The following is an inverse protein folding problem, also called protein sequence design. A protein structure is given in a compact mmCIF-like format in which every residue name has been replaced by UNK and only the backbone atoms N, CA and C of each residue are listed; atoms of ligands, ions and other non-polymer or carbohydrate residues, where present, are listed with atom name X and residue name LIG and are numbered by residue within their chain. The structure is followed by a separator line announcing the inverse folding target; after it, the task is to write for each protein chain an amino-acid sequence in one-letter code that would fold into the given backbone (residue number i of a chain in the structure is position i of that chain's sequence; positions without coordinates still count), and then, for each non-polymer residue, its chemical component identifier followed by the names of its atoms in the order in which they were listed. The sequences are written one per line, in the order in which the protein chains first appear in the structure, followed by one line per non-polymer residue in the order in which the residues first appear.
data_IF_192078775954
#
_entry.id   IF_192078775954
#
_cell.length_a   1.000
_cell.length_b   1.000
_cell.length_c   1.000
_cell.angle_alpha   90.00
_cell.angle_beta   90.00
_cell.angle_gamma   90.00
#
_symmetry.space_group_name_H-M   'P 1'
#
loop_
_entity.id
_entity.type
_entity.pdbx_description
1 polymer ?
#
# COMPACT_ATOMS: atom_id res chain seq x y z
N UNK A 1 -9.93 -4.43 20.44
CA UNK A 1 -10.27 -3.55 19.23
C UNK A 1 -11.91 -3.99 18.96
N UNK A 2 -12.81 -3.18 18.53
CA UNK A 2 -14.56 -4.04 18.66
C UNK A 2 -14.76 -3.42 17.21
N UNK A 3 -15.71 -3.97 16.61
CA UNK A 3 -16.65 -3.77 15.47
C UNK A 3 -17.78 -3.25 15.43
N UNK A 4 -18.10 -2.63 16.72
CA UNK A 4 -19.00 -1.81 17.43
C UNK A 4 -19.24 -0.61 16.48
N UNK A 5 -18.77 -0.15 15.96
CA UNK A 5 -18.64 1.47 14.82
C UNK A 5 -18.00 1.45 14.09
N UNK A 6 -18.29 1.85 12.88
CA UNK A 6 -17.49 1.68 11.41
C UNK A 6 -16.45 2.38 11.34
N UNK A 7 -16.28 3.27 12.14
CA UNK A 7 -14.61 3.88 12.06
C UNK A 7 -13.38 2.98 12.72
N UNK A 8 -14.24 2.75 14.13
CA UNK A 8 -13.30 1.40 14.94
C UNK A 8 -12.94 0.21 14.47
N UNK A 9 -14.18 -0.48 13.05
CA UNK A 9 -14.20 -1.58 12.65
C UNK A 9 -13.21 -1.50 11.91
N UNK A 10 -13.16 -0.32 11.01
CA UNK A 10 -12.08 0.62 9.53
C UNK A 10 -10.63 0.27 10.02
N UNK A 11 -10.63 1.04 11.66
CA UNK A 11 -9.31 1.10 12.15
C UNK A 11 -8.64 0.38 12.41
N UNK A 12 -9.51 -1.04 12.96
CA UNK A 12 -8.98 -2.50 13.26
C UNK A 12 -8.61 -3.13 11.96
N UNK A 13 -9.64 -3.10 11.06
CA UNK A 13 -9.44 -3.85 9.66
C UNK A 13 -7.58 -3.23 8.79
N UNK A 14 -7.76 -1.62 9.02
CA UNK A 14 -6.27 -1.17 9.06
C UNK A 14 -4.93 -1.48 9.50
N UNK A 15 -5.45 -1.96 10.72
CA UNK A 15 -4.31 -2.76 11.62
C UNK A 15 -3.83 -3.86 11.69
N UNK A 16 -4.81 -4.74 10.93
CA UNK A 16 -4.82 -6.03 10.58
C UNK A 16 -4.38 -5.86 9.20
N UNK A 17 -4.16 -5.51 7.89
CA UNK A 17 -4.14 -5.15 6.78
C UNK A 17 -2.58 -4.92 6.77
N UNK A 18 -1.89 -3.93 7.73
CA UNK A 18 -0.88 -3.49 8.35
C UNK A 18 -0.05 -4.88 8.74
N UNK A 19 -0.30 -6.27 8.98
CA UNK A 19 0.33 -7.49 9.80
C UNK A 19 -0.20 -6.94 11.01
N UNK A 20 -0.46 -6.02 12.31
CA UNK A 20 0.23 -5.96 13.02
C UNK A 20 -1.12 -6.28 14.01
N UNK A 21 -0.11 -7.89 15.20
CA UNK A 21 -1.12 -7.94 15.94
C UNK A 21 -2.45 -8.92 15.11
N UNK A 22 -2.39 -8.83 14.06
CA UNK A 22 -3.84 -9.39 13.48
C UNK A 22 -4.14 -10.77 14.16
N UNK A 23 -3.52 -11.79 14.54
CA UNK A 23 -3.72 -12.77 15.45
C UNK A 23 -4.58 -12.87 16.83
N UNK A 24 -3.53 -11.91 17.45
CA UNK A 24 -4.57 -11.40 18.94
C UNK A 24 -6.14 -10.82 18.59
N UNK A 25 -6.05 -9.78 17.70
CA UNK A 25 -7.21 -9.35 17.30
C UNK A 25 -8.05 -10.42 16.74
N UNK A 26 -7.83 -11.64 15.73
CA UNK A 26 -8.54 -12.64 15.46
C UNK A 26 -9.21 -13.70 16.69
N UNK A 27 -7.91 -13.78 17.62
CA UNK A 27 -8.53 -14.60 18.56
C UNK A 27 -9.73 -13.31 19.93
N UNK A 28 -9.35 -12.26 19.85
CA UNK A 28 -10.01 -11.47 20.92
C UNK A 28 -11.91 -11.38 19.86
N UNK A 29 -11.54 -11.58 18.94
CA UNK A 29 -13.16 -11.37 17.96
C UNK A 29 -13.60 -12.81 17.82
N UNK A 30 -12.85 -13.74 18.42
CA UNK A 30 -13.56 -15.53 18.21
C UNK A 30 -13.91 -16.03 19.92
N UNK A 31 -13.36 -14.98 20.62
CA UNK A 31 -13.45 -15.23 21.96
C UNK A 31 -15.24 -14.74 21.90
N UNK A 32 -15.41 -13.01 21.59
CA UNK A 32 -16.83 -12.60 21.82
C UNK A 32 -17.31 -13.18 20.93
N UNK A 33 -17.48 -14.47 20.19
CA UNK A 33 -18.38 -14.94 19.30
C UNK A 33 -18.97 -15.76 20.12
N UNK A 34 -18.17 -16.45 20.62
CA UNK A 34 -18.35 -17.85 21.42
C UNK A 34 -19.24 -17.63 22.75
N UNK A 35 -19.89 -16.32 23.14
CA UNK A 35 -19.96 -16.15 24.37
C UNK A 35 -22.29 -16.66 24.09
N UNK A 36 -22.33 -16.92 22.88
CA UNK A 36 -23.37 -17.05 21.90
C UNK A 36 -23.19 -18.43 21.60
N UNK A 37 -24.25 -19.33 22.74
CA UNK A 37 -23.96 -20.27 22.87
C UNK A 37 -24.89 -21.37 21.33
N UNK A 38 -23.57 -22.25 20.71
CA UNK A 38 -24.05 -23.04 19.79
C UNK A 38 -22.87 -24.20 20.14
N UNK A 39 -23.78 -25.33 20.36
CA UNK A 39 -22.84 -25.94 20.38
C UNK A 39 -22.75 -27.39 18.88
N UNK A 40 -21.76 -26.46 18.60
CA UNK A 40 -20.53 -27.02 16.68
C UNK A 40 -19.56 -26.87 17.11
N UNK A 41 -18.73 -26.94 18.55
CA UNK A 41 -17.38 -26.46 19.14
C UNK A 41 -16.16 -26.57 18.21
N UNK A 42 -15.70 -27.77 17.59
CA UNK A 42 -14.49 -27.80 17.16
C UNK A 42 -14.21 -27.33 15.61
N UNK A 43 -15.23 -27.74 14.79
CA UNK A 43 -15.13 -27.88 13.13
C UNK A 43 -15.15 -26.06 13.03
N UNK A 44 -16.22 -25.26 13.74
CA UNK A 44 -16.18 -24.13 13.95
C UNK A 44 -14.90 -23.14 14.17
N UNK A 45 -14.76 -23.80 15.52
CA UNK A 45 -12.85 -23.28 15.92
C UNK A 45 -12.13 -23.29 14.93
N UNK A 46 -12.10 -23.77 14.35
CA UNK A 46 -10.57 -24.45 13.15
C UNK A 46 -11.02 -23.87 11.93
N UNK A 47 -12.43 -23.39 11.50
CA UNK A 47 -12.67 -23.02 10.24
C UNK A 47 -12.48 -21.53 10.30
N UNK A 48 -12.95 -20.56 11.28
CA UNK A 48 -13.32 -19.72 11.45
C UNK A 48 -11.61 -18.58 11.67
N UNK A 49 -10.60 -19.52 12.36
CA UNK A 49 -9.46 -18.30 11.97
C UNK A 49 -8.82 -19.18 10.79
N UNK A 50 -9.11 -19.53 10.17
CA UNK A 50 -8.78 -20.34 8.78
C UNK A 50 -9.29 -18.88 7.49
N UNK A 51 -10.65 -19.17 7.23
CA UNK A 51 -11.49 -17.88 6.73
C UNK A 51 -10.64 -16.42 6.90
N UNK A 52 -10.29 -16.23 8.51
CA UNK A 52 -9.65 -14.45 8.72
C UNK A 52 -8.31 -14.69 8.44
N UNK A 53 -7.18 -15.54 8.03
CA UNK A 53 -6.34 -15.84 7.60
C UNK A 53 -6.20 -15.91 6.07
N UNK A 54 -7.52 -16.33 4.88
CA UNK A 54 -7.41 -16.22 3.56
C UNK A 54 -7.84 -14.47 3.49
N UNK A 55 -8.85 -14.29 4.45
CA UNK A 55 -9.32 -12.73 3.76
C UNK A 55 -7.97 -11.96 4.43
N UNK A 56 -6.89 -11.77 5.29
CA UNK A 56 -5.86 -11.15 5.27
C UNK A 56 -5.11 -11.02 4.37
N UNK A 57 -5.07 -12.36 4.00
CA UNK A 57 -3.91 -12.96 2.94
C UNK A 57 -4.13 -11.73 1.84
N UNK A 58 -5.63 -12.06 1.47
CA UNK A 58 -6.25 -11.82 0.13
C UNK A 58 -6.36 -9.70 0.03
N UNK A 59 -6.40 -9.22 1.48
CA UNK A 59 -6.10 -8.46 2.02
C UNK A 59 -4.60 -7.56 1.62
N UNK A 60 -3.60 -8.11 1.81
CA UNK A 60 -2.15 -7.97 1.59
C UNK A 60 -1.79 -7.98 0.23
N UNK A 61 -2.45 -9.26 -0.23
CA UNK A 61 -2.28 -9.52 -2.10
C UNK A 61 -2.64 -8.25 -2.61
N UNK A 62 -3.80 -7.75 -2.16
CA UNK A 62 -4.79 -6.39 -2.70
C UNK A 62 -3.33 -5.11 -2.57
N UNK A 63 -2.95 -4.89 -1.20
CA UNK A 63 -2.22 -4.21 -0.81
C UNK A 63 -0.94 -4.11 -1.48
N UNK A 64 -0.47 -5.28 -1.58
CA UNK A 64 1.07 -5.37 -2.49
C UNK A 64 1.02 -4.97 -3.86
N UNK A 65 -0.35 -5.20 -4.59
CA UNK A 65 -0.31 -5.08 -5.68
C UNK A 65 -0.24 -3.39 -5.94
N UNK A 66 -1.00 -2.79 -5.24
CA UNK A 66 -1.40 -1.73 -5.54
C UNK A 66 0.02 -0.84 -4.89
N UNK A 67 0.82 -1.20 -4.02
CA UNK A 67 1.95 -0.74 -3.66
C UNK A 67 3.08 -1.00 -4.91
N UNK A 68 3.19 -2.00 -5.52
CA UNK A 68 3.45 -2.30 -6.94
C UNK A 68 3.38 -1.06 -7.87
N UNK A 69 2.37 -1.18 -8.08
CA UNK A 69 1.73 -0.30 -9.28
C UNK A 69 2.15 1.57 -8.87
N UNK A 70 2.06 1.39 -7.83
CA UNK A 70 2.16 2.57 -7.50
C UNK A 70 3.67 3.30 -7.59
N UNK A 71 4.63 1.94 -7.19
CA UNK A 71 6.00 2.26 -6.94
C UNK A 71 6.41 2.40 -8.42
N UNK A 72 5.92 1.61 -9.48
CA UNK A 72 6.18 1.48 -10.79
C UNK A 72 5.86 2.83 -11.61
N UNK A 73 4.97 3.73 -10.64
CA UNK A 73 4.95 5.04 -11.71
C UNK A 73 5.34 5.99 -11.06
N UNK A 74 6.19 5.70 -9.56
CA UNK A 74 7.20 6.54 -9.25
C UNK A 74 8.78 6.33 -10.00
N UNK A 75 8.56 5.25 -10.46
CA UNK A 75 10.06 4.92 -10.80
C UNK A 75 10.06 5.38 -12.59
N UNK A 76 8.87 5.52 -12.71
CA UNK A 76 8.80 5.41 -14.50
C UNK A 76 9.16 7.41 -14.58
N UNK A 77 8.00 7.79 -13.67
CA UNK A 77 8.47 9.74 -13.26
C UNK A 77 9.64 10.02 -13.02
N UNK A 78 10.09 9.41 -12.17
CA UNK A 78 11.69 9.56 -11.84
C UNK A 78 12.43 10.00 -13.01
N UNK A 79 12.20 8.52 -13.66
CA UNK A 79 13.07 8.32 -15.08
C UNK A 79 12.51 9.68 -16.05
N UNK A 80 11.59 9.86 -16.29
CA UNK A 80 11.21 11.12 -17.33
C UNK A 80 11.84 12.12 -16.51
N UNK A 81 11.70 12.58 -15.32
CA UNK A 81 12.58 13.97 -14.87
C UNK A 81 13.78 14.40 -15.12
N UNK A 82 14.81 13.18 -14.81
CA UNK A 82 16.21 12.60 -15.08
C UNK A 82 16.62 12.68 -16.84
N UNK A 83 15.35 12.06 -17.80
CA UNK A 83 15.56 12.51 -19.03
C UNK A 83 15.59 14.35 -19.50
N UNK A 84 14.56 14.39 -19.17
CA UNK A 84 13.89 15.55 -19.64
C UNK A 84 14.91 16.71 -18.92
N UNK A 85 15.54 16.32 -17.45
CA UNK A 85 16.71 17.73 -16.95
C UNK A 85 17.95 17.94 -18.16
N UNK A 86 18.07 16.49 -18.77
CA UNK A 86 19.18 16.10 -19.68
C UNK A 86 19.03 16.81 -21.02
N UNK A 87 17.79 16.87 -21.62
CA UNK A 87 17.48 17.55 -22.52
C UNK A 87 17.64 19.06 -22.14
N UNK A 88 17.42 19.55 -21.47
CA UNK A 88 17.14 20.69 -20.87
C UNK A 88 18.49 21.49 -20.69
N UNK A 89 19.09 20.72 -19.84
CA UNK A 89 20.57 21.05 -19.54
C UNK A 89 21.70 21.31 -21.68
N UNK A 90 21.58 20.22 -22.00
CA UNK A 90 22.02 20.61 -23.42
C UNK A 90 21.27 21.65 -24.44
N UNK A 91 19.70 22.08 -24.40
CA UNK A 91 19.30 23.32 -24.92
C UNK A 91 20.13 24.46 -24.50
N UNK A 92 19.93 25.21 -22.91
CA UNK A 92 20.98 25.44 -22.42
C UNK A 92 22.11 25.80 -22.48
N UNK A 93 22.89 24.88 -22.92
CA UNK A 93 24.23 25.04 -23.33
C UNK A 93 24.34 25.02 -25.16
N UNK A 94 23.40 24.84 -25.79
CA UNK A 94 23.40 25.53 -26.94
C UNK A 94 23.09 27.21 -27.33
N UNK A 95 21.96 27.12 -26.79
CA UNK A 95 21.92 28.67 -26.24
C UNK A 95 22.58 29.27 -26.08
N UNK A 96 23.62 29.14 -24.74
CA UNK A 96 24.83 30.00 -24.38
C UNK A 96 25.55 30.19 -25.17
N UNK A 97 26.55 28.66 -26.21
CA UNK A 97 27.02 29.19 -27.12
C UNK A 97 26.47 29.81 -28.53
N UNK A 98 25.35 29.66 -28.80
CA UNK A 98 24.80 30.82 -30.00
C UNK A 98 25.44 32.22 -29.22
N UNK A 99 24.73 32.47 -27.92
CA UNK A 99 25.15 33.96 -27.75
C UNK A 99 26.11 34.18 -27.65
N UNK A 100 27.48 33.76 -27.24
CA UNK A 100 28.85 33.97 -27.19
C UNK A 100 29.46 34.23 -28.80
N UNK A 101 28.69 32.96 -29.12
CA UNK A 101 29.03 33.49 -30.92
C UNK A 101 28.65 34.61 -31.61
N UNK A 102 27.31 35.19 -30.92
CA UNK A 102 26.48 36.59 -31.69
C UNK A 102 27.60 37.28 -30.60
N UNK A 103 28.12 37.94 -29.84
CA UNK A 103 29.00 38.49 -29.17
C UNK A 103 30.35 38.48 -29.89
N UNK A 104 31.00 37.70 -30.23
CA UNK A 104 32.26 37.69 -30.86
C UNK A 104 32.07 38.06 -32.45
N UNK A 105 31.13 37.60 -33.08
CA UNK A 105 30.88 38.33 -34.04
C UNK A 105 30.37 39.86 -34.39
N UNK A 106 30.16 40.92 -33.22
CA UNK A 106 29.83 42.01 -33.14
C UNK A 106 30.79 42.95 -33.04
#
# INVERSE_FOLDING_TARGET
AHFKNFCIALLTLFRVATGDNWNGIMKDTLRQNDSSHVDNSHFMKIISPIYFVIFVLMAQFVLINIVVAVLMQKLEDSNKMIANDAELVEEIERQLEYDENCIEQA
#
